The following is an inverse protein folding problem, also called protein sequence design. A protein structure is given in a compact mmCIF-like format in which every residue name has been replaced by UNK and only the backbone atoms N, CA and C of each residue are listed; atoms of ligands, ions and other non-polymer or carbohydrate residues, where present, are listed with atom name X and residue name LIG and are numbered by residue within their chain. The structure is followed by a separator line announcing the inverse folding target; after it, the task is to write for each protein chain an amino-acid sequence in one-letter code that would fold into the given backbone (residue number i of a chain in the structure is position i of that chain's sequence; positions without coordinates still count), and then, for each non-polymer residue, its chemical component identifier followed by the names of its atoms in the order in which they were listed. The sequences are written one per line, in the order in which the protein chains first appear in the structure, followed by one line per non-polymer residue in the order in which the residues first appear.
data_IF_735241874344
#
_entry.id   IF_735241874344
#
_cell.length_a   1.000
_cell.length_b   1.000
_cell.length_c   1.000
_cell.angle_alpha   90.00
_cell.angle_beta   90.00
_cell.angle_gamma   90.00
#
_symmetry.space_group_name_H-M   'P 1'
#
loop_
_entity.id
_entity.type
_entity.pdbx_description
1 polymer ?
#
# COMPACT_ATOMS: atom_id res chain seq x y z
N UNK A 1 17.95 11.69 -20.70
CA UNK A 1 17.37 10.35 -20.61
C UNK A 1 17.04 10.44 -18.94
N UNK A 2 16.27 10.22 -18.36
CA UNK A 2 16.56 10.20 -17.02
C UNK A 2 16.46 8.63 -16.81
N UNK A 3 17.53 8.33 -15.87
CA UNK A 3 18.05 6.96 -15.65
C UNK A 3 16.66 6.21 -14.55
N UNK A 4 15.65 5.89 -15.10
CA UNK A 4 14.69 5.18 -14.37
C UNK A 4 15.43 3.99 -13.56
N UNK A 5 15.54 4.01 -11.91
CA UNK A 5 15.66 3.24 -11.35
C UNK A 5 15.05 2.49 -11.05
N UNK A 6 15.53 0.80 -11.88
CA UNK A 6 14.80 -0.20 -11.50
C UNK A 6 14.40 -0.72 -10.49
N UNK A 7 15.26 -0.88 -9.29
CA UNK A 7 15.41 -0.88 -7.98
C UNK A 7 13.70 -0.50 -7.25
N UNK A 8 13.48 0.72 -7.99
CA UNK A 8 12.38 1.35 -7.19
C UNK A 8 10.99 1.09 -7.96
N UNK A 9 11.48 0.20 -9.47
CA UNK A 9 10.28 -0.47 -10.06
C UNK A 9 10.00 -1.64 -9.58
N UNK A 10 11.07 -2.49 -9.07
CA UNK A 10 10.71 -3.76 -8.31
C UNK A 10 10.33 -4.05 -6.80
N UNK A 11 10.08 -2.67 -6.04
CA UNK A 11 9.79 -2.26 -5.05
C UNK A 11 8.36 -1.82 -5.30
N UNK A 12 7.75 -1.20 -6.32
CA UNK A 12 6.42 -1.12 -6.63
C UNK A 12 5.94 -2.13 -6.97
N UNK A 13 6.81 -2.78 -7.97
CA UNK A 13 5.97 -4.37 -8.17
C UNK A 13 5.33 -5.13 -7.09
N UNK A 14 6.79 -5.17 -5.90
CA UNK A 14 7.00 -6.22 -4.57
C UNK A 14 5.95 -5.29 -4.05
N UNK A 15 5.34 -4.40 -3.71
CA UNK A 15 4.36 -3.80 -2.83
C UNK A 15 3.01 -3.86 -3.04
N UNK A 16 2.56 -4.40 -4.90
CA UNK A 16 1.29 -4.53 -5.32
C UNK A 16 0.99 -6.11 -5.19
N UNK A 17 2.31 -6.67 -5.29
CA UNK A 17 2.35 -8.63 -4.67
C UNK A 17 2.22 -8.67 -3.07
N UNK A 18 2.32 -7.40 -2.58
CA UNK A 18 2.49 -8.11 -1.10
C UNK A 18 0.92 -7.16 -0.47
N UNK A 19 -0.52 -6.00 -1.26
CA UNK A 19 -1.04 -5.89 -1.29
C UNK A 19 -2.46 -7.18 -1.67
N UNK A 20 -2.15 -8.24 -2.37
CA UNK A 20 -2.84 -9.00 -2.85
C UNK A 20 -2.77 -9.96 -1.98
N UNK A 21 -1.01 -10.44 -1.60
CA UNK A 21 -0.91 -11.37 -0.19
C UNK A 21 -1.74 -10.74 1.43
N UNK A 22 -2.15 -9.51 1.52
CA UNK A 22 -2.50 -9.04 2.66
C UNK A 22 -4.11 -9.23 2.40
N UNK A 23 -4.58 -9.40 1.32
CA UNK A 23 -6.07 -9.77 1.14
C UNK A 23 -6.60 -10.91 1.20
N UNK A 24 -5.38 -11.54 0.89
CA UNK A 24 -5.54 -13.37 1.16
C UNK A 24 -6.04 -13.63 2.79
N UNK A 25 -4.92 -12.76 3.69
CA UNK A 25 -5.39 -12.87 4.67
C UNK A 25 -6.54 -12.06 5.46
N UNK A 26 -6.97 -11.33 4.26
CA UNK A 26 -8.56 -10.53 4.81
C UNK A 26 -9.95 -11.21 4.96
N UNK A 27 -9.39 -12.45 3.46
CA UNK A 27 -10.78 -12.72 2.78
C UNK A 27 -10.91 -14.50 3.05
N UNK A 28 -9.92 -14.91 4.23
CA UNK A 28 -9.74 -16.44 3.73
C UNK A 28 -10.11 -16.70 5.62
N UNK A 29 -10.45 -15.74 6.49
CA UNK A 29 -10.99 -16.32 7.45
C UNK A 29 -9.59 -16.26 8.70
N UNK A 30 -7.95 -15.79 8.04
CA UNK A 30 -7.47 -15.95 9.06
C UNK A 30 -7.13 -15.04 10.37
N UNK A 31 -8.01 -14.00 10.33
CA UNK A 31 -8.22 -13.73 11.51
C UNK A 31 -9.25 -14.02 12.94
N UNK A 32 -10.13 -15.28 12.58
CA UNK A 32 -10.70 -16.46 13.25
C UNK A 32 -9.93 -17.60 14.02
N UNK A 33 -8.60 -17.56 13.56
CA UNK A 33 -8.06 -18.89 14.16
C UNK A 33 -7.68 -18.64 15.23
N UNK A 34 -7.48 -19.68 16.08
CA UNK A 34 -6.74 -19.66 17.60
C UNK A 34 -4.95 -19.84 17.31
N UNK A 35 -4.29 -19.22 17.77
CA UNK A 35 -2.97 -19.43 18.18
C UNK A 35 -2.36 -20.33 17.96
N UNK A 36 -1.71 -21.01 17.41
CA UNK A 36 -0.55 -21.99 17.56
C UNK A 36 0.41 -22.05 16.12
N UNK A 37 1.47 -22.77 16.96
CA UNK A 37 2.83 -22.87 15.44
C UNK A 37 2.80 -22.96 14.42
N UNK A 38 1.37 -23.63 13.77
CA UNK A 38 1.36 -23.09 12.14
C UNK A 38 0.56 -21.78 11.99
N UNK A 39 -0.25 -21.00 13.04
CA UNK A 39 -0.61 -19.36 12.90
C UNK A 39 0.58 -18.72 13.18
N UNK A 40 1.34 -18.82 13.86
CA UNK A 40 2.38 -18.02 14.25
C UNK A 40 3.24 -17.95 12.81
N UNK A 41 3.57 -18.62 11.91
CA UNK A 41 4.17 -18.63 10.76
C UNK A 41 3.62 -18.08 9.81
N UNK A 42 2.48 -18.12 9.76
CA UNK A 42 1.57 -17.38 8.62
C UNK A 42 1.56 -15.70 9.26
N UNK A 43 1.28 -15.46 10.44
CA UNK A 43 1.81 -14.20 11.18
C UNK A 43 2.70 -13.73 10.55
N UNK A 44 4.04 -13.99 10.66
CA UNK A 44 5.33 -13.67 10.62
C UNK A 44 5.00 -13.65 8.98
N UNK A 45 4.38 -13.90 7.42
CA UNK A 45 4.35 -13.53 6.45
C UNK A 45 3.40 -12.27 6.52
N UNK A 46 2.47 -12.58 6.69
CA UNK A 46 1.47 -11.44 6.94
C UNK A 46 2.39 -10.16 7.22
N UNK A 47 3.04 -9.92 7.93
CA UNK A 47 3.82 -9.08 8.85
C UNK A 47 4.72 -8.40 7.76
N UNK A 48 5.01 -9.12 6.92
CA UNK A 48 5.86 -8.81 5.35
C UNK A 48 5.45 -8.30 4.70
N UNK A 49 3.82 -9.23 4.71
CA UNK A 49 2.75 -8.89 3.59
C UNK A 49 2.16 -6.82 3.79
N UNK A 50 1.89 -6.82 4.75
CA UNK A 50 1.91 -5.55 5.49
C UNK A 50 2.48 -4.40 5.23
N UNK A 51 3.85 -4.40 4.85
CA UNK A 51 4.69 -3.69 4.49
C UNK A 51 4.29 -3.29 2.91
N UNK A 52 3.08 -3.76 2.54
CA UNK A 52 2.50 -2.94 0.73
C UNK A 52 2.45 -1.82 1.22
N UNK A 53 1.88 -1.22 1.63
CA UNK A 53 1.08 0.40 2.11
C UNK A 53 2.37 1.30 2.23
N UNK A 54 3.44 0.76 3.29
CA UNK A 54 4.54 1.26 3.65
C UNK A 54 5.72 1.90 2.36
N UNK A 55 5.59 0.45 1.59
CA UNK A 55 6.44 0.78 0.47
C UNK A 55 6.11 1.94 -0.72
N UNK A 56 4.84 1.59 -1.14
CA UNK A 56 4.60 2.22 -1.47
C UNK A 56 4.28 3.72 -1.16
N UNK A 57 4.29 4.23 0.07
CA UNK A 57 4.02 5.67 0.37
C UNK A 57 5.80 5.98 0.24
N UNK A 58 6.79 5.11 1.27
CA UNK A 58 8.37 5.52 1.01
C UNK A 58 8.75 5.77 -0.74
N UNK A 59 8.49 5.05 -1.12
CA UNK A 59 8.98 4.88 -2.82
C UNK A 59 7.85 6.17 -3.42
N UNK A 60 7.08 6.79 -3.13
CA UNK A 60 6.57 8.33 -3.21
C UNK A 60 6.85 9.29 -2.78
N UNK A 61 7.58 9.16 -1.71
CA UNK A 61 8.54 10.76 -0.87
C UNK A 61 9.59 10.24 -1.54
N UNK A 62 10.54 9.16 -1.92
CA UNK A 62 11.98 8.84 -2.34
C UNK A 62 11.87 9.44 -3.70
N UNK A 63 10.58 9.43 -4.69
CA UNK A 63 10.68 10.29 -6.44
C UNK A 63 10.26 11.19 -6.13
N UNK A 64 9.27 12.46 -5.68
CA UNK A 64 8.67 12.91 -5.65
C UNK A 64 9.66 14.47 -4.53
N UNK A 65 10.64 14.25 -4.22
CA UNK A 65 11.52 15.04 -3.16
C UNK A 65 11.21 16.66 -3.55
N UNK A 66 11.33 16.39 -5.00
CA UNK A 66 11.66 17.86 -5.31
C UNK A 66 9.87 18.73 -5.67
N UNK A 67 9.00 18.01 -5.65
CA UNK A 67 8.27 17.92 -6.47
C UNK A 67 7.24 19.20 -5.04
N UNK A 68 6.89 20.39 -5.59
CA UNK A 68 6.41 21.46 -4.59
C UNK A 68 4.78 22.12 -5.64
N UNK A 69 3.96 22.58 -4.49
CA UNK A 69 3.04 23.03 -5.33
C UNK A 69 2.65 23.27 -6.37
N UNK A 70 2.13 23.24 -7.71
CA UNK A 70 2.07 23.66 -8.98
C UNK A 70 0.46 23.06 -9.71
N UNK A 71 -0.08 24.00 -10.62
CA UNK A 71 -1.00 24.05 -11.30
C UNK A 71 -0.93 21.75 -11.62
N UNK A 72 0.52 21.97 -12.13
CA UNK A 72 0.46 20.22 -12.67
C UNK A 72 0.29 19.53 -11.57
N UNK A 73 1.01 19.74 -10.34
CA UNK A 73 0.87 18.93 -8.97
C UNK A 73 -0.75 18.70 -8.52
N UNK A 74 -1.31 19.81 -8.27
CA UNK A 74 -2.91 19.66 -8.07
C UNK A 74 -3.74 18.53 -9.29
N UNK A 75 -3.38 18.78 -10.76
CA UNK A 75 -3.53 18.06 -11.28
C UNK A 75 -3.68 16.87 -11.65
N UNK A 76 -2.44 16.12 -10.88
CA UNK A 76 -1.92 14.75 -10.89
C UNK A 76 -2.62 14.38 -9.90
N UNK A 77 -2.90 15.22 -8.95
CA UNK A 77 -3.52 14.54 -7.39
C UNK A 77 -5.26 14.56 -7.81
N UNK A 78 -5.98 15.50 -8.82
CA UNK A 78 -7.32 15.07 -9.33
C UNK A 78 -7.51 13.93 -10.28
N UNK A 79 -6.30 13.92 -11.36
CA UNK A 79 -6.54 12.64 -11.91
C UNK A 79 -6.60 11.34 -11.24
N UNK A 80 -5.96 11.01 -9.98
CA UNK A 80 -5.43 9.76 -9.68
C UNK A 80 -7.25 10.04 -8.72
N UNK A 81 -7.90 10.74 -7.86
CA UNK A 81 -8.82 10.27 -7.46
C UNK A 81 -10.06 10.41 -8.43
N UNK A 82 -10.12 10.90 -9.59
CA UNK A 82 -11.43 10.85 -10.65
C UNK A 82 -10.89 9.50 -11.69
N UNK A 83 -9.90 8.48 -11.09
CA UNK A 83 -9.62 7.60 -11.67
C UNK A 83 -10.59 6.81 -10.52
N UNK A 84 -10.13 7.02 -9.73
CA UNK A 84 -11.21 6.06 -8.69
C UNK A 84 -12.05 6.73 -8.36
N UNK A 85 -13.23 7.64 -8.40
CA UNK A 85 -14.13 7.90 -8.59
C UNK A 85 -14.88 7.25 -9.76
N UNK A 86 -13.89 6.89 -10.81
CA UNK A 86 -15.39 6.58 -11.93
C UNK A 86 -14.87 5.12 -11.65
N UNK A 87 -13.64 4.58 -11.03
CA UNK A 87 -13.89 3.01 -10.67
C UNK A 87 -15.25 2.67 -9.73
N UNK A 88 -15.49 3.82 -8.58
CA UNK A 88 -16.51 3.45 -7.85
C UNK A 88 -18.00 3.26 -8.40
N UNK A 89 -17.67 4.67 -9.59
CA UNK A 89 -18.94 4.61 -9.88
C UNK A 89 -19.18 3.24 -11.05
N UNK A 90 -18.63 2.77 -11.53
CA UNK A 90 -18.78 1.58 -12.14
C UNK A 90 -19.38 0.37 -11.38
N UNK A 91 -18.14 0.29 -10.46
CA UNK A 91 -18.65 -0.91 -9.03
C UNK A 91 -19.83 -0.84 -8.95
N UNK A 92 -20.01 0.67 -8.64
CA UNK A 92 -21.81 0.92 -7.91
C UNK A 92 -22.77 0.65 -8.80
N UNK A 93 -22.38 0.99 -10.24
CA UNK A 93 -23.45 0.56 -11.16
C UNK A 93 -23.36 -0.72 -11.54
N UNK A 94 -22.88 -1.53 -11.41
CA UNK A 94 -23.11 -3.12 -11.60
C UNK A 94 -23.61 -3.83 -10.61
N UNK A 95 -22.98 -3.43 -9.48
CA UNK A 95 -24.08 -3.85 -8.03
C UNK A 95 -25.13 -3.54 -8.29
N UNK A 96 -25.98 -2.46 -8.73
CA UNK A 96 -26.88 -2.22 -8.93
C UNK A 96 -27.64 -2.90 -10.37
N UNK A 97 -27.40 -3.64 -11.16
CA UNK A 97 -27.55 -4.31 -12.24
C UNK A 97 -28.00 -3.14 -13.18
N UNK A 98 -26.78 -2.44 -13.42
CA UNK A 98 -27.07 -1.10 -14.55
C UNK A 98 -28.42 0.11 -14.49
N UNK A 99 -29.07 0.25 -13.21
CA UNK A 99 -29.84 0.93 -13.30
C UNK A 99 -28.99 2.08 -12.50
N UNK A 100 -29.68 3.26 -13.76
CA UNK A 100 -28.99 4.78 -13.63
C UNK A 100 -29.81 5.47 -12.74
N UNK A 101 -30.38 5.10 -11.56
CA UNK A 101 -31.87 6.24 -10.89
C UNK A 101 -30.83 7.56 -9.90
N UNK A 102 -31.09 8.27 -9.93
CA UNK A 102 -31.18 9.09 -8.71
C UNK A 102 -30.94 8.42 -7.60
N UNK A 103 -31.05 7.47 -6.91
CA UNK A 103 -30.70 6.48 -5.82
C UNK A 103 -29.54 5.90 -6.14
N UNK A 104 -29.00 5.74 -7.16
CA UNK A 104 -27.79 4.83 -7.66
C UNK A 104 -27.10 5.79 -7.84
N UNK A 105 -27.18 7.08 -7.96
CA UNK A 105 -26.31 7.97 -8.31
C UNK A 105 -25.69 8.55 -6.98
N UNK A 106 -26.49 8.93 -5.83
CA UNK A 106 -26.56 9.15 -4.72
C UNK A 106 -25.74 8.20 -3.64
N UNK A 107 -26.05 6.79 -4.42
CA UNK A 107 -25.32 5.44 -3.70
C UNK A 107 -23.86 5.42 -3.68
N UNK A 108 -23.33 5.84 -5.33
CA UNK A 108 -22.13 6.24 -5.50
C UNK A 108 -21.53 7.70 -4.91
N UNK A 109 -22.07 8.30 -4.98
CA UNK A 109 -21.43 9.58 -4.06
C UNK A 109 -21.20 9.10 -2.27
N UNK A 110 -21.88 8.56 -1.85
CA UNK A 110 -21.67 7.94 -0.55
C UNK A 110 -20.44 6.59 -0.77
N UNK A 111 -20.48 6.09 -1.75
CA UNK A 111 -19.32 4.78 -1.89
C UNK A 111 -18.21 5.22 -2.05
N UNK A 112 -17.93 6.66 -2.31
CA UNK A 112 -16.75 7.61 -2.65
C UNK A 112 -16.60 7.98 -1.40
N UNK A 113 -16.81 8.50 -0.66
CA UNK A 113 -17.27 9.37 0.55
C UNK A 113 -17.06 8.37 1.63
N UNK A 114 -17.47 6.89 1.71
CA UNK A 114 -17.23 6.25 2.67
C UNK A 114 -16.32 5.11 2.44
N UNK A 115 -15.35 5.19 1.40
CA UNK A 115 -14.17 4.27 1.07
C UNK A 115 -14.32 3.05 0.49
N UNK A 116 -15.07 2.82 0.03
CA UNK A 116 -15.61 1.47 -0.47
C UNK A 116 -14.96 1.09 -1.65
N UNK A 117 -14.94 -0.26 -1.93
CA UNK A 117 -14.09 -1.19 -2.65
C UNK A 117 -12.60 -0.21 -2.75
N UNK A 118 -11.92 -0.74 -1.62
CA UNK A 118 -10.30 -0.39 -1.32
C UNK A 118 -9.95 0.99 -1.66
N UNK A 119 -11.07 2.54 -1.25
CA UNK A 119 -11.34 3.92 -1.54
C UNK A 119 -9.89 4.38 -0.36
N UNK A 120 -9.88 3.58 0.83
CA UNK A 120 -9.41 4.26 1.65
C UNK A 120 -7.77 4.67 1.38
N UNK A 121 -7.01 4.07 0.98
CA UNK A 121 -5.53 4.11 0.32
C UNK A 121 -5.54 5.19 -0.42
N UNK A 122 -6.63 5.51 -1.18
CA UNK A 122 -6.48 6.90 -2.65
C UNK A 122 -6.67 7.96 -1.87
N UNK A 123 -7.97 7.76 -0.65
CA UNK A 123 -8.29 9.01 0.48
C UNK A 123 -6.90 9.62 1.19
N UNK A 124 -6.31 8.69 1.67
CA UNK A 124 -5.15 8.75 3.13
C UNK A 124 -4.12 9.20 1.56
N UNK A 125 -3.90 8.62 0.07
CA UNK A 125 -2.35 9.03 -0.68
C UNK A 125 -3.14 10.40 -1.03
N UNK A 126 -4.29 11.04 -1.03
CA UNK A 126 -4.55 12.27 -1.64
C UNK A 126 -4.45 13.53 -0.48
N UNK A 127 -4.79 13.29 1.26
CA UNK A 127 -4.82 13.70 2.06
C UNK A 127 -3.38 14.20 2.26
N UNK A 128 -2.42 12.98 2.17
CA UNK A 128 -1.07 13.04 1.89
C UNK A 128 -0.14 13.73 1.62
N UNK A 129 -0.13 14.00 0.02
CA UNK A 129 -0.10 14.47 -1.17
C UNK A 129 -0.42 16.22 -1.13
N UNK A 130 -1.66 16.59 -0.55
CA UNK A 130 -1.55 17.88 0.16
C UNK A 130 -0.51 18.66 1.06
N UNK A 131 0.16 17.65 1.64
CA UNK A 131 0.65 18.12 2.97
C UNK A 131 2.57 17.87 2.39
N UNK A 132 2.71 16.71 1.70
CA UNK A 132 3.65 16.56 1.32
C UNK A 132 4.81 17.01 0.97
N UNK A 133 4.58 18.86 0.10
CA UNK A 133 5.56 19.65 -0.40
C UNK A 133 6.29 20.26 1.06
N UNK A 134 5.22 20.74 2.04
CA UNK A 134 5.36 20.88 3.05
C UNK A 134 6.76 20.45 3.48
N UNK A 135 6.99 19.08 3.77
CA UNK A 135 7.86 17.97 3.93
C UNK A 135 9.33 18.13 3.40
N UNK A 136 8.92 18.00 1.95
CA UNK A 136 10.14 18.36 0.82
C UNK A 136 11.14 19.41 1.17
N UNK A 137 10.27 20.48 1.22
CA UNK A 137 10.77 21.71 1.63
C UNK A 137 11.40 21.68 3.10
N UNK A 138 10.91 20.87 3.68
CA UNK A 138 11.56 20.94 4.96
C UNK A 138 13.31 19.90 5.12
N UNK A 139 12.97 19.16 4.66
CA UNK A 139 14.16 18.39 4.14
C UNK A 139 15.12 18.82 3.73
N UNK A 140 14.66 19.32 2.52
CA UNK A 140 16.15 20.32 1.81
C UNK A 140 16.81 21.47 2.16
N UNK A 141 15.80 21.99 2.86
CA UNK A 141 16.67 23.16 3.67
C UNK A 141 17.14 23.11 4.94
N UNK A 142 16.70 21.90 5.52
CA UNK A 142 17.36 20.59 6.85
C UNK A 142 18.74 20.35 6.50
N UNK A 143 19.36 20.49 7.49
CA UNK A 143 21.58 20.31 8.05
C UNK A 143 20.52 18.60 7.73
N UNK A 144 22.05 17.93 7.41
CA UNK A 144 22.50 16.85 6.91
C UNK A 144 22.06 15.91 8.15
N UNK A 145 22.37 16.49 9.53
CA UNK A 145 22.58 16.03 10.93
C UNK A 145 20.83 15.78 11.67
N UNK A 146 20.43 17.28 11.39
CA UNK A 146 19.08 17.45 11.59
C UNK A 146 17.82 16.69 11.03
N UNK A 147 18.20 15.83 9.65
CA UNK A 147 17.35 15.43 9.13
C UNK A 147 16.99 13.86 9.42
N UNK A 148 18.34 13.64 9.98
CA UNK A 148 18.34 11.83 10.49
C UNK A 148 17.51 12.31 11.84
N UNK A 149 17.45 13.43 13.15
CA UNK A 149 16.86 13.63 14.44
C UNK A 149 15.39 13.70 13.76
N UNK A 150 15.05 14.56 12.53
CA UNK A 150 13.91 14.90 11.96
C UNK A 150 13.22 13.39 12.02
N UNK A 151 13.46 12.56 11.30
CA UNK A 151 13.26 11.19 11.04
C UNK A 151 13.30 10.28 12.18
N UNK A 152 13.74 10.51 13.32
CA UNK A 152 14.07 9.76 14.60
C UNK A 152 12.47 10.39 14.90
N UNK A 153 12.40 11.31 15.71
CA UNK A 153 11.77 12.00 16.05
C UNK A 153 9.90 12.14 15.71
N UNK A 154 9.97 11.97 14.52
CA UNK A 154 9.02 11.67 13.47
C UNK A 154 8.26 10.32 13.80
N UNK A 155 9.39 9.00 13.56
CA UNK A 155 9.14 7.64 14.16
C UNK A 155 8.43 7.98 15.62
N UNK A 156 9.20 8.27 16.42
CA UNK A 156 8.73 8.24 17.51
C UNK A 156 7.40 8.66 18.21
N UNK A 157 7.66 10.19 17.95
CA UNK A 157 6.00 10.81 17.94
C UNK A 157 4.70 10.31 17.23
N UNK A 158 4.55 9.11 16.26
CA UNK A 158 4.05 8.85 15.80
C UNK A 158 3.89 7.60 16.26
N UNK A 159 4.65 6.44 16.20
CA UNK A 159 5.35 4.71 16.09
C UNK A 159 4.74 4.39 17.48
N UNK A 160 5.45 5.16 18.38
CA UNK A 160 5.82 4.95 19.91
C UNK A 160 4.40 4.70 20.75
N UNK A 161 3.71 5.71 20.48
CA UNK A 161 2.17 5.77 20.85
C UNK A 161 1.42 4.56 20.37
N UNK A 162 0.93 4.86 18.87
CA UNK A 162 0.56 3.92 18.41
C UNK A 162 1.13 2.02 18.73
N UNK A 163 2.52 1.93 18.84
CA UNK A 163 2.82 0.50 19.57
C UNK A 163 2.25 0.52 20.93
N UNK A 164 2.41 1.33 21.99
CA UNK A 164 2.16 1.39 23.25
C UNK A 164 0.40 1.22 23.46
N UNK A 165 -0.14 1.57 22.85
CA UNK A 165 -1.69 1.23 22.59
C UNK A 165 -1.69 0.14 22.18
N UNK A 166 -1.41 -0.60 21.08
CA UNK A 166 -1.51 -1.86 20.43
C UNK A 166 -1.12 -3.34 21.87
N UNK A 167 -0.27 -2.63 22.37
CA UNK A 167 0.40 -3.56 23.70
C UNK A 167 -0.87 -3.22 24.86
N UNK A 168 -1.49 -2.05 25.07
CA UNK A 168 -1.93 -2.16 26.15
C UNK A 168 -3.49 -1.52 26.06
N UNK A 169 -4.28 -1.93 25.22
CA UNK A 169 -5.56 -2.57 24.55
C UNK A 169 -6.21 -3.05 25.84
N UNK A 170 -5.79 -3.99 26.86
CA UNK A 170 -6.61 -4.88 27.76
C UNK A 170 -6.37 -3.66 29.37
N UNK A 171 -5.25 -3.13 28.73
CA UNK A 171 -5.45 -2.18 30.10
C UNK A 171 -5.80 -1.17 29.83
N UNK A 172 -7.07 -0.69 29.57
CA UNK A 172 -8.15 -0.22 29.62
C UNK A 172 -8.18 1.10 29.83
N UNK A 173 -8.06 1.98 28.88
CA UNK A 173 -9.02 2.72 28.29
C UNK A 173 -8.89 4.85 29.09
N UNK A 174 -8.19 4.49 30.04
CA UNK A 174 -8.14 5.77 30.42
C UNK A 174 -6.92 7.29 30.47
N UNK A 175 -5.67 6.19 30.62
CA UNK A 175 -4.27 7.04 30.78
C UNK A 175 -3.57 7.21 29.10
N UNK A 176 -3.42 6.04 28.50
CA UNK A 176 -2.88 6.09 27.14
C UNK A 176 -3.75 7.12 25.93
N UNK A 177 -5.27 6.64 26.39
CA UNK A 177 -6.42 7.36 25.26
C UNK A 177 -6.17 9.40 25.55
N UNK A 178 -6.58 9.34 26.45
CA UNK A 178 -5.97 10.99 26.90
C UNK A 178 -4.86 11.38 26.43
N UNK A 179 -3.83 10.70 26.58
CA UNK A 179 -2.33 11.32 26.06
C UNK A 179 -2.16 11.49 24.27
N UNK A 180 -2.57 10.82 23.86
CA UNK A 180 -2.79 11.10 22.51
C UNK A 180 -3.94 10.90 21.67
N UNK A 181 -4.62 11.85 21.31
CA UNK A 181 -6.01 12.14 20.58
C UNK A 181 -6.06 11.11 19.58
N UNK A 182 -6.92 10.18 19.25
CA UNK A 182 -7.65 9.40 18.37
C UNK A 182 -6.92 9.30 16.82
N UNK A 183 -7.07 10.36 16.66
CA UNK A 183 -6.98 10.91 15.07
C UNK A 183 -5.03 10.89 15.17
N UNK A 184 -4.44 11.12 15.74
CA UNK A 184 -3.17 10.70 15.89
C UNK A 184 -2.50 10.05 15.30
N UNK A 185 -3.16 8.36 15.75
CA UNK A 185 -3.19 7.15 15.20
C UNK A 185 -3.57 7.61 13.80
N UNK A 186 -3.69 8.27 12.83
CA UNK A 186 -4.07 8.68 11.56
C UNK A 186 -2.92 9.21 11.08
N UNK A 187 -1.91 9.54 11.28
CA UNK A 187 -0.88 10.67 10.72
C UNK A 187 0.44 9.05 10.46
N UNK A 188 0.45 8.25 10.59
CA UNK A 188 1.55 6.90 10.14
C UNK A 188 2.02 7.55 8.70
N UNK A 189 0.86 7.90 7.81
CA UNK A 189 1.59 7.69 6.22
C UNK A 189 2.81 8.94 6.45
N UNK A 190 2.80 9.73 7.48
CA UNK A 190 3.49 11.28 7.17
C UNK A 190 5.05 10.06 7.40
N UNK A 191 5.19 9.22 8.50
CA UNK A 191 6.31 8.78 8.79
C UNK A 191 7.20 7.72 7.20
N UNK A 192 6.45 7.14 6.73
CA UNK A 192 6.99 6.75 5.51
C UNK A 192 7.49 7.89 4.23
N UNK A 193 6.43 8.49 4.29
CA UNK A 193 6.74 9.64 3.03
C UNK A 193 8.30 10.47 3.77
N UNK A 194 8.78 10.73 4.81
CA UNK A 194 9.72 11.36 5.61
C UNK A 194 10.80 10.54 5.13
N UNK A 195 10.56 9.16 5.90
CA UNK A 195 11.39 7.89 5.55
C UNK A 195 12.07 8.15 4.00
N UNK A 196 10.85 8.12 3.15
CA UNK A 196 11.07 8.17 1.58
C UNK A 196 11.93 9.56 1.06
N UNK A 197 11.45 10.49 1.64
CA UNK A 197 12.26 12.22 1.35
C UNK A 197 13.74 11.51 1.71
N UNK A 198 13.87 11.39 3.19
CA UNK A 198 15.48 11.21 3.38
C UNK A 198 16.28 10.25 2.72
N UNK A 199 15.85 9.11 2.22
CA UNK A 199 16.57 8.50 1.52
C UNK A 199 17.02 8.32 -0.07
N UNK A 200 15.77 9.72 -0.50
CA UNK A 200 16.50 10.36 -1.85
C UNK A 200 17.04 11.25 -1.95
N UNK A 201 17.79 11.92 -0.24
CA UNK A 201 19.47 12.79 -0.44
C UNK A 201 20.42 11.67 0.05
N UNK A 202 20.32 10.97 0.54
CA UNK A 202 20.91 10.12 1.36
C UNK A 202 21.27 8.53 0.83
N UNK A 203 21.65 8.22 0.31
CA UNK A 203 21.66 7.11 -0.62
C UNK A 203 22.80 5.43 0.57
N UNK A 204 22.27 5.76 1.69
CA UNK A 204 23.21 5.13 3.03
C UNK A 204 22.74 3.76 3.12
N UNK A 205 23.26 2.65 3.19
CA UNK A 205 22.83 1.42 3.49
C UNK A 205 23.19 1.32 5.04
N UNK A 206 21.70 0.68 5.41
CA UNK A 206 21.73 0.68 6.77
C UNK A 206 22.62 -0.63 7.26
N UNK A 207 23.65 -0.38 7.51
CA UNK A 207 24.85 -2.03 7.75
C UNK A 207 24.09 -3.22 8.09
N UNK A 208 23.11 -3.17 9.38
CA UNK A 208 22.65 -4.35 9.90
C UNK A 208 20.76 -4.30 9.54
N UNK A 209 20.23 -3.98 8.26
CA UNK A 209 19.18 -3.99 7.60
C UNK A 209 18.54 -5.98 8.23
N UNK A 210 19.14 -6.24 7.47
CA UNK A 210 19.07 -7.97 7.55
C UNK A 210 18.55 -8.49 9.15
N UNK A 211 19.46 -8.22 10.07
CA UNK A 211 19.34 -8.05 11.08
C UNK A 211 18.29 -7.53 11.61
N UNK A 212 17.99 -6.57 11.92
CA UNK A 212 16.69 -5.88 12.17
C UNK A 212 15.38 -6.13 11.44
N UNK A 213 15.86 -6.74 10.33
CA UNK A 213 14.72 -7.19 9.97
C UNK A 213 14.14 -8.24 10.33
N UNK A 214 14.88 -9.22 10.44
CA UNK A 214 14.79 -10.46 11.01
C UNK A 214 14.10 -10.46 12.78
N UNK A 215 14.77 -9.54 13.58
CA UNK A 215 14.55 -8.75 14.98
C UNK A 215 13.11 -8.54 14.48
N UNK A 216 12.95 -7.59 13.94
CA UNK A 216 11.53 -6.81 13.55
C UNK A 216 10.43 -7.55 13.47
N UNK A 217 11.05 -8.50 12.78
CA UNK A 217 9.55 -9.87 12.13
C UNK A 217 9.59 -10.60 13.74
N UNK A 218 10.64 -11.14 14.25
CA UNK A 218 10.27 -11.91 15.79
C UNK A 218 9.15 -11.19 16.74
N UNK A 219 10.20 -10.14 16.76
CA UNK A 219 9.63 -9.43 18.18
C UNK A 219 8.10 -9.14 17.58
N UNK A 220 7.84 -8.83 16.73
CA UNK A 220 6.38 -8.32 16.55
C UNK A 220 5.47 -9.57 16.00
N UNK A 221 6.11 -10.56 15.32
CA UNK A 221 5.13 -11.80 15.51
C UNK A 221 4.97 -12.31 17.09
N UNK A 222 5.90 -12.47 17.62
CA UNK A 222 5.95 -12.70 19.06
C UNK A 222 4.86 -12.04 20.07
N UNK A 223 4.53 -10.36 19.49
CA UNK A 223 3.92 -9.62 20.34
C UNK A 223 2.48 -9.75 19.98
N UNK A 224 2.34 -10.36 18.58
CA UNK A 224 1.01 -10.53 18.08
C UNK A 224 0.44 -11.62 18.35
N UNK A 225 1.02 -12.78 18.94
CA UNK A 225 1.32 -14.05 19.19
C UNK A 225 0.39 -14.17 20.94
N UNK A 226 1.32 -13.76 21.81
CA UNK A 226 0.87 -13.25 23.01
C UNK A 226 0.44 -11.92 23.43
N UNK A 227 0.11 -11.32 22.83
CA UNK A 227 -0.67 -10.06 23.25
C UNK A 227 -1.94 -9.53 22.40
N UNK A 228 -2.71 -10.64 21.40
CA UNK A 228 -3.99 -11.09 20.39
C UNK A 228 -4.20 -9.50 20.49
N UNK A 229 -3.10 -9.14 19.94
CA UNK A 229 -3.26 -7.58 19.20
C UNK A 229 -4.33 -7.81 17.95
N UNK A 230 -5.11 -7.42 18.61
CA UNK A 230 -6.39 -7.83 17.48
C UNK A 230 -6.45 -6.29 15.88
N UNK A 231 -6.21 -7.08 14.87
CA UNK A 231 -6.19 -6.74 13.72
C UNK A 231 -6.92 -5.55 13.27
N UNK A 232 -8.00 -5.20 13.40
CA UNK A 232 -8.73 -4.22 13.49
C UNK A 232 -7.99 -2.33 13.55
N UNK A 233 -7.02 -2.54 14.65
CA UNK A 233 -6.20 -1.04 14.75
C UNK A 233 -5.06 -0.43 14.36
N UNK A 234 -4.84 0.13 13.28
CA UNK A 234 -3.86 1.08 13.11
C UNK A 234 -2.67 0.06 12.76
N UNK A 235 -2.36 -1.23 12.02
CA UNK A 235 -1.31 -2.00 11.91
C UNK A 235 -0.01 -1.46 11.33
N UNK A 236 -0.26 0.11 10.46
CA UNK A 236 0.61 0.35 9.66
C UNK A 236 1.46 1.44 10.40
N UNK A 237 1.36 2.05 12.00
CA UNK A 237 1.74 3.23 12.48
C UNK A 237 2.71 2.24 13.52
N UNK A 238 2.46 0.68 13.77
CA UNK A 238 3.46 0.28 14.41
C UNK A 238 4.86 0.51 14.60
N UNK A 239 5.46 -0.17 15.22
CA UNK A 239 7.07 0.33 14.97
C UNK A 239 7.39 -0.90 14.60
N UNK A 240 6.74 -1.88 14.78
CA UNK A 240 7.54 -3.26 14.32
C UNK A 240 7.34 -3.52 12.38
N UNK A 241 6.22 -2.66 11.94
CA UNK A 241 5.73 -2.41 10.80
C UNK A 241 7.01 -0.98 10.28
N UNK A 242 6.84 -0.29 10.74
CA UNK A 242 8.07 0.61 10.73
C UNK A 242 8.96 0.16 10.34
N UNK A 243 9.73 -0.44 11.17
CA UNK A 243 11.22 -0.85 11.36
C UNK A 243 11.30 -2.62 9.82
N UNK A 244 10.50 -2.92 9.79
CA UNK A 244 10.71 -4.22 8.75
C UNK A 244 10.12 -3.18 7.58
N UNK A 245 9.46 -2.42 7.00
CA UNK A 245 9.56 -1.71 5.85
C UNK A 245 10.66 -0.44 5.58
N UNK A 246 11.25 -0.22 6.53
CA UNK A 246 12.51 0.18 6.04
C UNK A 246 13.57 -0.25 5.80
N UNK A 247 13.65 -1.75 6.53
CA UNK A 247 14.49 -2.42 6.36
C UNK A 247 14.56 -3.27 5.05
N UNK A 248 13.31 -3.19 4.32
CA UNK A 248 12.95 -3.95 3.11
C UNK A 248 12.90 -3.18 2.08
N UNK A 249 12.60 -1.63 2.25
CA UNK A 249 12.80 -0.92 1.37
C UNK A 249 14.96 -0.61 1.27
N UNK A 250 15.61 -0.11 2.65
CA UNK A 250 16.70 -0.07 2.59
C UNK A 250 17.82 -0.94 1.62
N UNK A 251 17.20 -2.50 1.92
CA UNK A 251 18.04 -3.43 1.52
C UNK A 251 17.55 -3.68 -0.48
N UNK A 252 16.20 -3.53 -0.97
CA UNK A 252 16.19 -3.15 -2.14
C UNK A 252 16.49 -2.21 -2.95
N UNK A 253 16.97 -0.94 -2.15
CA UNK A 253 17.57 0.30 -2.73
C UNK A 253 18.75 0.38 -3.25
N UNK A 254 19.49 -0.73 -2.43
CA UNK A 254 21.11 -0.75 -2.36
C UNK A 254 21.42 -2.04 -3.19
N UNK A 255 20.09 -3.49 -3.69
CA UNK A 255 20.64 -4.61 -4.20
C UNK A 255 21.04 -4.38 -5.41
N UNK A 256 22.09 -4.79 -5.99
CA UNK A 256 22.49 -4.94 -6.99
C UNK A 256 22.09 -5.63 -8.08
N UNK A 257 20.83 -5.47 -8.85
CA UNK A 257 20.01 -6.39 -9.48
C UNK A 257 20.43 -6.50 -11.52
N UNK A 258 20.77 -7.68 -11.77
CA UNK A 258 20.56 -7.96 -13.18
C UNK A 258 19.48 -8.48 -13.65
N UNK A 259 18.50 -8.24 -14.41
CA UNK A 259 17.02 -8.38 -14.65
C UNK A 259 17.55 -8.76 -16.03
N UNK A 260 16.66 -10.13 -16.29
CA UNK A 260 16.95 -10.53 -18.20
C UNK A 260 15.87 -9.70 -18.62
N UNK A 261 16.00 -9.36 -20.21
CA UNK A 261 14.76 -8.40 -20.79
C UNK A 261 13.53 -8.37 -20.59
N UNK A 262 12.96 -9.81 -20.24
CA UNK A 262 11.69 -10.04 -20.06
C UNK A 262 11.04 -9.35 -18.88
N UNK A 263 11.73 -10.14 -17.69
CA UNK A 263 11.63 -9.73 -16.32
C UNK A 263 11.67 -8.11 -16.50
N UNK A 264 12.52 -7.27 -17.16
CA UNK A 264 12.69 -6.11 -16.78
C UNK A 264 11.57 -5.05 -17.71
N UNK A 265 10.94 -5.92 -19.08
CA UNK A 265 9.50 -5.13 -19.45
C UNK A 265 8.47 -5.12 -18.50
N UNK A 266 8.40 -6.60 -17.86
CA UNK A 266 7.13 -6.93 -17.08
C UNK A 266 7.50 -6.01 -15.35
N UNK A 267 8.22 -5.61 -15.06
CA UNK A 267 8.79 -5.05 -13.98
C UNK A 267 8.46 -3.70 -14.31
N UNK A 268 9.04 -3.05 -14.97
CA UNK A 268 8.61 -1.83 -15.88
C UNK A 268 7.23 -1.44 -15.96
N UNK A 269 6.60 -2.60 -16.58
CA UNK A 269 5.08 -2.62 -16.97
C UNK A 269 3.95 -2.57 -15.82
N UNK A 270 4.27 -3.44 -14.60
CA UNK A 270 3.79 -3.24 -13.16
C UNK A 270 3.73 -2.38 -12.77
N UNK A 271 5.11 -1.67 -12.18
CA UNK A 271 5.26 -0.53 -11.56
C UNK A 271 4.91 0.60 -12.16
N UNK A 272 5.08 0.65 -14.01
CA UNK A 272 4.34 1.92 -14.30
C UNK A 272 2.04 1.57 -13.73
N UNK A 273 1.78 0.88 -13.71
CA UNK A 273 0.13 0.76 -13.72
C UNK A 273 -0.21 -0.22 -12.48
N UNK A 274 0.44 0.55 -11.36
CA UNK A 274 0.12 0.11 -9.80
C UNK A 274 -1.06 0.14 -9.58
N UNK A 275 -1.76 1.66 -9.72
CA UNK A 275 -3.37 2.03 -9.60
C UNK A 275 -4.25 1.44 -10.25
N UNK A 276 -3.79 1.61 -11.73
CA UNK A 276 -4.99 0.71 -12.32
C UNK A 276 -4.93 -0.59 -11.70
N UNK A 277 -3.68 -1.58 -11.35
CA UNK A 277 -3.66 -2.68 -10.73
C UNK A 277 -4.38 -2.65 -8.98
N UNK A 278 -3.86 -1.84 -8.48
CA UNK A 278 -4.84 -1.73 -7.35
C UNK A 278 -6.13 -1.60 -7.26
N UNK A 279 -6.77 -1.02 -8.04
CA UNK A 279 -8.21 -0.89 -7.97
C UNK A 279 -8.68 -1.90 -8.40
N UNK A 280 -8.31 -2.79 -10.03
CA UNK A 280 -8.72 -4.32 -10.37
C UNK A 280 -8.47 -5.10 -9.35
N UNK A 281 -7.65 -5.33 -8.88
CA UNK A 281 -7.30 -6.50 -7.03
C UNK A 281 -9.09 -6.61 -6.71
N UNK A 282 -9.42 -5.48 -6.50
CA UNK A 282 -10.67 -5.49 -5.39
C UNK A 282 -11.83 -6.73 -6.81
N UNK A 283 -11.77 -6.37 -7.78
CA UNK A 283 -12.97 -7.28 -8.35
C UNK A 283 -12.79 -8.85 -8.67
N UNK A 284 -10.77 -9.10 -8.73
CA UNK A 284 -10.42 -10.20 -8.83
C UNK A 284 -10.68 -10.96 -7.24
N UNK A 285 -10.41 -10.19 -5.97
CA UNK A 285 -10.60 -10.33 -4.76
C UNK A 285 -12.22 -10.96 -4.77
N UNK A 286 -12.85 -10.38 -4.66
CA UNK A 286 -14.18 -10.22 -4.93
C UNK A 286 -15.07 -11.40 -5.53
N UNK A 287 -13.65 -12.26 -7.00
CA UNK A 287 -15.09 -13.15 -7.71
C UNK A 287 -13.93 -14.32 -7.06
N UNK A 288 -12.80 -14.12 -6.66
CA UNK A 288 -11.85 -15.61 -6.33
C UNK A 288 -12.23 -16.13 -4.76
N UNK A 289 -12.27 -15.10 -3.88
CA UNK A 289 -12.37 -15.53 -2.43
C UNK A 289 -13.40 -15.83 -2.02
N UNK A 290 -14.83 -15.81 -2.39
CA UNK A 290 -16.28 -16.22 -2.14
C UNK A 290 -15.76 -17.83 -2.89
N UNK A 291 -15.31 -18.20 -3.81
CA UNK A 291 -15.91 -19.74 -4.46
C UNK A 291 -14.40 -20.30 -3.68
N UNK A 292 -13.34 -20.21 -3.37
CA UNK A 292 -12.25 -20.77 -2.54
C UNK A 292 -12.46 -20.86 -1.22
N UNK A 293 -13.25 -19.85 -0.21
CA UNK A 293 -13.54 -20.57 0.78
C UNK A 293 -15.07 -21.46 1.21
N UNK A 294 -16.09 -21.48 -0.05
CA UNK A 294 -17.08 -22.39 -0.24
C UNK A 294 -16.11 -23.75 -1.00
N UNK A 295 -14.94 -23.80 -1.78
CA UNK A 295 -14.58 -24.88 -1.79
C UNK A 295 -13.58 -25.91 -1.22
N UNK A 296 -12.55 -24.72 -0.27
CA UNK A 296 -11.90 -24.95 1.07
C UNK A 296 -12.55 -24.73 1.99
N UNK A 297 -13.32 -25.26 2.90
CA UNK A 297 -14.06 -24.91 4.10
C UNK A 297 -13.01 -25.11 5.20
N UNK A 298 -11.93 -25.39 5.41
CA UNK A 298 -10.62 -25.81 6.26
C UNK A 298 -9.74 -24.58 6.01
N UNK A 299 -10.20 -23.79 7.43
CA UNK A 299 -8.99 -22.60 7.11
C UNK A 299 -7.50 -23.22 7.19
N UNK A 300 -7.40 -24.06 7.84
CA UNK A 300 -5.97 -24.45 7.90
C UNK A 300 -5.26 -24.89 6.53
N UNK A 301 -5.74 -25.69 5.45
CA UNK A 301 -5.92 -26.21 4.06
C UNK A 301 -5.52 -24.72 3.06
N UNK A 302 -6.68 -23.90 3.35
CA UNK A 302 -6.94 -23.00 2.90
C UNK A 302 -5.59 -21.96 2.76
N UNK A 303 -5.10 -21.79 3.99
CA UNK A 303 -4.15 -20.80 4.58
C UNK A 303 -2.34 -21.40 3.71
N UNK A 304 -2.86 -23.01 3.69
CA UNK A 304 -1.62 -23.70 3.26
C UNK A 304 -1.31 -23.80 2.03
N UNK A 305 -2.68 -23.38 0.98
CA UNK A 305 -2.34 -22.40 -0.18
C UNK A 305 -2.14 -21.37 -0.37
N UNK A 306 -1.79 -20.30 -0.04
CA UNK A 306 -1.43 -18.99 0.20
C UNK A 306 -0.99 -18.69 -1.17
N UNK A 307 0.61 -19.87 -1.15
CA UNK A 307 1.75 -18.93 -2.20
C UNK A 307 1.05 -19.52 -3.64
N UNK A 308 -0.07 -20.54 -3.87
CA UNK A 308 -0.66 -20.36 -5.10
C UNK A 308 -1.40 -19.67 -5.24
N UNK A 309 -2.66 -19.57 -4.04
CA UNK A 309 -3.47 -18.24 -4.72
C UNK A 309 -3.04 -16.75 -4.92
N UNK A 310 -2.43 -16.37 -4.14
CA UNK A 310 -1.63 -15.07 -4.30
C UNK A 310 -1.48 -15.27 -5.70
N UNK A 311 -0.14 -16.13 -6.19
CA UNK A 311 0.25 -15.72 -7.56
C UNK A 311 -0.71 -15.96 -8.36
N UNK A 312 -1.37 -16.61 -8.10
CA UNK A 312 -2.71 -16.85 -9.55
C UNK A 312 -3.66 -15.39 -9.20
N UNK A 313 -4.12 -14.94 -8.12
CA UNK A 313 -4.40 -13.63 -7.92
C UNK A 313 -4.03 -12.39 -8.32
N UNK A 314 -2.41 -12.87 -8.41
CA UNK A 314 -1.45 -11.65 -9.04
C UNK A 314 -1.38 -11.43 -10.27
N UNK A 315 -1.34 -12.93 -10.88
CA UNK A 315 -1.52 -13.04 -12.53
C UNK A 315 -2.67 -12.71 -12.82
N UNK A 316 -4.10 -12.56 -12.47
CA UNK A 316 -4.82 -12.56 -13.18
C UNK A 316 -5.20 -11.05 -13.32
N UNK A 317 -4.57 -10.57 -12.08
CA UNK A 317 -4.82 -9.17 -11.70
C UNK A 317 -3.56 -8.25 -12.93
N UNK A 318 -2.41 -9.10 -13.17
CA UNK A 318 -1.65 -8.15 -14.59
C UNK A 318 -2.30 -8.54 -15.76
N UNK A 319 -2.52 -9.63 -15.86
CA UNK A 319 -3.40 -9.69 -16.96
C UNK A 319 -4.69 -8.92 -17.61
N UNK A 320 -5.49 -8.64 -16.35
CA UNK A 320 -6.69 -7.52 -16.58
C UNK A 320 -6.20 -6.07 -16.70
N UNK A 321 -5.05 -5.79 -15.72
CA UNK A 321 -4.25 -4.81 -16.54
C UNK A 321 -4.01 -4.21 -17.61
N UNK A 322 -3.16 -5.59 -18.16
CA UNK A 322 -3.09 -5.91 -19.92
C UNK A 322 -3.76 -5.25 -21.15
N UNK A 323 -5.36 -6.16 -20.53
CA UNK A 323 -6.54 -5.55 -21.06
C UNK A 323 -6.79 -4.57 -21.02
N UNK A 324 -7.18 -3.63 -19.94
CA UNK A 324 -7.38 -2.47 -19.87
C UNK A 324 -6.26 -1.33 -20.86
N UNK A 325 -5.04 -1.69 -20.65
CA UNK A 325 -4.08 -0.90 -21.31
C UNK A 325 -3.89 -0.86 -22.68
N UNK A 326 -3.99 -1.82 -23.31
CA UNK A 326 -4.39 -2.32 -24.83
C UNK A 326 -5.66 -1.81 -25.04
N UNK A 327 -6.86 -1.38 -24.43
CA UNK A 327 -7.94 -1.38 -24.93
C UNK A 327 -8.01 0.31 -24.91
N UNK A 328 -7.55 0.91 -23.92
CA UNK A 328 -7.25 2.35 -23.60
C UNK A 328 -6.03 2.84 -25.39
N UNK A 329 -5.14 1.80 -25.44
CA UNK A 329 -4.55 2.23 -26.39
C UNK A 329 -5.24 2.12 -27.85
N UNK A 330 -5.95 1.33 -27.60
CA UNK A 330 -6.79 1.38 -29.33
C UNK A 330 -7.82 2.45 -29.40
N UNK A 331 -8.46 2.88 -28.20
CA UNK A 331 -9.39 3.69 -27.82
C UNK A 331 -8.65 5.31 -28.55
N UNK A 332 -7.50 5.58 -28.21
CA UNK A 332 -6.72 6.99 -28.51
C UNK A 332 -6.04 6.83 -29.90
N UNK A 333 -6.10 5.55 -30.64
CA UNK A 333 -5.41 5.25 -31.96
C UNK A 333 -6.94 5.79 -32.55
N UNK A 334 -7.99 5.41 -32.34
CA UNK A 334 -9.05 5.67 -33.06
C UNK A 334 -9.68 6.78 -33.33
N UNK A 335 -9.53 7.47 -32.10
CA UNK A 335 -9.57 9.39 -32.13
C UNK A 335 -9.13 9.83 -32.76
N UNK A 336 -7.63 9.31 -33.26
CA UNK A 336 -6.81 9.85 -34.17
C UNK A 336 -6.95 9.78 -35.44
N UNK A 337 -7.29 9.07 -35.76
CA UNK A 337 -7.92 8.90 -37.19
C UNK A 337 -9.16 9.30 -37.12
N UNK A 338 -10.05 9.61 -35.96
CA UNK A 338 -11.42 10.65 -36.45
C UNK A 338 -11.25 11.72 -36.52
N UNK A 339 -10.28 12.61 -35.52
CA UNK A 339 -9.79 13.89 -36.11
C UNK A 339 -9.12 14.11 -37.59
N UNK A 340 -8.16 13.23 -38.06
CA UNK A 340 -7.64 13.15 -38.99
C UNK A 340 -8.41 12.88 -40.36
N UNK A 341 -9.55 12.29 -40.14
CA UNK A 341 -10.60 12.38 -41.21
C UNK A 341 -11.40 13.87 -41.32
N UNK A 342 -11.61 14.40 -40.20
CA UNK A 342 -12.43 15.79 -40.25
C UNK A 342 -11.36 16.80 -40.88
N UNK A 343 -9.93 16.79 -40.89
CA UNK A 343 -9.13 17.75 -41.55
C UNK A 343 -8.96 17.51 -42.66
#
# INVERSE_FOLDING_TARGET
MNNRNINIDIMKSLALFFVIGVHFFLYTGFYELNYNFFVFFFIIIRNIMLTCVPLFIITTGFLNRNKIWSKKYYLNILYIYSLYSFSIFILTVNDENFDLSYQVFRKVVINILEYKYYGWYINMYVGLMLIAPIINIAFKYMEEKKQYFAIFNIIIAISLPITLFDFFLDARYSLFSNLFPNWWNKSWPLIYYAIGVYFSYKKERIRYALSMLISALLIGGISYYYFNIHFESVVYGNIFCVVTSLCIFNILLNIKVKLGNICLVLVKFISTNTLIAYLLSHIVDASIYPYLTKLIPNIHIRLSMFPVVVIFNFLITIFLVFMVVMLVGVLKKLKYFSILRKT
#
